data_IF_104302569395
#
_entry.id   IF_104302569395
#
_cell.length_a   1.000
_cell.length_b   1.000
_cell.length_c   1.000
_cell.angle_alpha   90.00
_cell.angle_beta   90.00
_cell.angle_gamma   90.00
#
_symmetry.space_group_name_H-M   'P 1'
#
loop_
_entity.id
_entity.type
_entity.pdbx_description
1 polymer ?
#
# COMPACT_ATOMS: atom_id res chain seq x y z
N UNK A 1 -19.89 8.41 -4.49
CA UNK A 1 -21.52 8.52 -3.86
C UNK A 1 -21.17 8.62 -2.14
N UNK A 2 -21.40 9.46 -1.28
CA UNK A 2 -21.10 9.27 0.08
C UNK A 2 -21.92 7.66 0.87
N UNK A 3 -22.88 7.32 0.33
CA UNK A 3 -23.89 6.28 0.32
C UNK A 3 -23.62 4.75 -0.17
N UNK A 4 -22.80 4.81 -1.30
CA UNK A 4 -21.75 3.80 -1.87
C UNK A 4 -20.65 3.40 -0.90
N UNK A 5 -19.84 4.53 -0.41
CA UNK A 5 -19.14 4.19 0.72
C UNK A 5 -19.36 3.79 1.58
N UNK A 6 -19.89 3.93 2.25
CA UNK A 6 -20.64 3.35 3.31
C UNK A 6 -21.16 1.79 3.27
N UNK A 7 -22.17 1.16 1.88
CA UNK A 7 -22.28 0.23 1.86
C UNK A 7 -21.23 -0.41 1.73
N UNK A 8 -20.08 -0.25 1.06
CA UNK A 8 -19.22 -1.08 0.43
C UNK A 8 -18.35 -1.11 2.23
N UNK A 9 -18.13 -0.16 3.11
CA UNK A 9 -17.53 -0.62 3.98
C UNK A 9 -18.43 -1.78 5.31
N UNK A 10 -19.78 -1.38 5.22
CA UNK A 10 -20.75 -2.22 5.74
C UNK A 10 -20.03 -3.60 5.06
N UNK A 11 -19.57 -3.88 4.12
CA UNK A 11 -19.25 -5.38 3.98
C UNK A 11 -17.93 -5.53 4.19
N UNK A 12 -17.10 -4.72 4.78
CA UNK A 12 -15.98 -5.48 5.49
C UNK A 12 -16.34 -5.17 7.13
N UNK A 13 -17.23 -4.95 7.40
CA UNK A 13 -17.98 -4.95 9.04
C UNK A 13 -18.47 -6.42 9.49
N UNK A 14 -18.99 -6.81 8.55
CA UNK A 14 -19.95 -8.90 8.48
C UNK A 14 -18.61 -9.68 8.63
N UNK A 15 -19.05 -10.21 9.72
CA UNK A 15 -18.49 -11.77 10.00
C UNK A 15 -18.78 -12.38 8.62
N UNK A 16 -17.87 -12.46 7.33
CA UNK A 16 -18.41 -13.25 6.03
C UNK A 16 -17.51 -13.90 6.19
N UNK A 17 -18.30 -15.50 6.44
CA UNK A 17 -17.47 -16.73 6.05
C UNK A 17 -17.46 -16.70 4.70
N UNK A 18 -16.26 -16.53 4.45
CA UNK A 18 -15.31 -16.13 3.14
C UNK A 18 -14.29 -14.77 2.81
N UNK A 19 -13.86 -15.25 2.11
CA UNK A 19 -12.99 -14.01 1.52
C UNK A 19 -13.39 -12.72 0.75
N UNK A 20 -12.92 -11.83 0.89
CA UNK A 20 -13.44 -10.88 0.34
C UNK A 20 -12.26 -9.64 -0.52
N UNK A 21 -12.19 -9.58 -1.53
CA UNK A 21 -11.43 -8.69 -2.23
C UNK A 21 -12.23 -7.60 -2.55
N UNK A 22 -11.21 -6.45 -2.16
CA UNK A 22 -11.89 -5.35 -3.37
C UNK A 22 -10.80 -4.73 -3.87
N UNK A 23 -11.31 -4.07 -5.17
CA UNK A 23 -10.29 -3.00 -5.55
C UNK A 23 -10.39 -1.76 -5.49
N UNK A 24 -9.20 -0.54 -5.10
CA UNK A 24 -9.99 0.52 -4.84
C UNK A 24 -8.48 1.19 -5.48
N UNK A 25 -9.09 2.77 -5.87
CA UNK A 25 -7.73 3.33 -5.96
C UNK A 25 -7.21 4.35 -5.19
N UNK A 26 -5.80 3.82 -5.56
CA UNK A 26 -4.56 4.42 -4.57
C UNK A 26 -4.72 5.96 -4.44
N UNK A 27 -5.28 6.75 -3.49
CA UNK A 27 -5.33 7.67 -3.36
C UNK A 27 -6.28 8.50 -3.23
N UNK A 28 -7.53 7.76 -3.49
CA UNK A 28 -8.95 7.85 -3.61
C UNK A 28 -9.65 7.70 -2.05
N UNK A 29 -10.88 8.10 -2.20
CA UNK A 29 -11.92 7.93 -0.78
C UNK A 29 -11.46 6.64 -0.33
N UNK A 30 -11.58 5.76 -0.59
CA UNK A 30 -11.33 4.34 0.01
C UNK A 30 -9.75 4.34 0.96
N UNK A 31 -8.52 5.02 0.04
CA UNK A 31 -7.33 5.14 0.94
C UNK A 31 -7.10 5.72 2.33
N UNK A 32 -8.35 6.82 1.84
CA UNK A 32 -7.49 8.33 3.11
C UNK A 32 -8.89 7.64 4.63
N UNK A 33 -9.78 7.84 4.06
CA UNK A 33 -11.14 7.01 4.92
C UNK A 33 -11.62 5.77 5.69
N UNK A 34 -10.62 4.41 5.09
CA UNK A 34 -11.02 3.65 5.78
C UNK A 34 -10.41 3.01 7.13
N UNK A 35 -11.42 2.64 8.05
CA UNK A 35 -10.99 2.81 9.10
C UNK A 35 -11.01 1.19 9.50
N UNK A 36 -10.53 0.61 8.99
CA UNK A 36 -10.65 -1.21 9.29
C UNK A 36 -9.59 -1.62 9.96
N UNK A 37 -10.02 -1.61 11.29
CA UNK A 37 -8.89 -2.43 12.49
C UNK A 37 -9.10 -3.99 12.56
N UNK A 38 -8.20 -4.64 13.25
CA UNK A 38 -8.29 -5.95 13.52
C UNK A 38 -7.79 -6.97 11.83
N UNK A 39 -8.90 -8.16 11.90
CA UNK A 39 -8.98 -8.95 11.42
C UNK A 39 -9.51 -8.57 10.14
N UNK A 40 -10.15 -7.53 10.06
CA UNK A 40 -10.92 -6.48 8.73
C UNK A 40 -10.35 -6.44 7.27
N UNK A 41 -8.88 -6.09 7.75
CA UNK A 41 -7.91 -6.28 6.62
C UNK A 41 -6.51 -6.77 7.04
N UNK A 42 -6.90 -7.85 6.18
CA UNK A 42 -4.97 -8.94 6.66
C UNK A 42 -4.09 -8.76 5.32
N UNK A 43 -4.56 -7.84 4.20
CA UNK A 43 -3.43 -8.06 3.34
C UNK A 43 -4.27 -7.12 2.20
N UNK A 44 -2.76 -5.90 1.61
CA UNK A 44 -2.77 -5.28 0.56
C UNK A 44 -1.95 -5.49 -0.54
N UNK A 45 -2.21 -5.00 -1.98
CA UNK A 45 -1.57 -5.48 -2.97
C UNK A 45 -1.84 -4.04 -3.65
N UNK A 46 -0.37 -3.69 -3.22
CA UNK A 46 -0.60 -1.95 -4.22
C UNK A 46 0.60 -2.40 -5.19
N UNK A 47 -0.51 -1.86 -6.59
CA UNK A 47 -0.13 -2.42 -7.85
C UNK A 47 0.79 -0.55 -8.13
N UNK A 48 1.47 -0.81 -8.78
CA UNK A 48 2.23 0.58 -9.31
C UNK A 48 2.91 1.64 -8.39
N UNK A 49 3.45 2.35 -8.35
CA UNK A 49 4.23 3.27 -7.08
C UNK A 49 3.38 4.65 -6.85
N UNK A 50 2.64 4.76 -7.34
CA UNK A 50 1.53 5.88 -6.89
C UNK A 50 1.76 7.19 -7.61
N UNK A 51 3.02 7.29 -8.49
CA UNK A 51 3.20 8.58 -9.32
C UNK A 51 1.88 8.83 -9.53
N UNK A 52 1.91 10.30 -9.38
CA UNK A 52 0.39 11.31 -10.03
C UNK A 52 1.35 11.58 -11.25
N UNK A 53 -0.63 11.93 -11.83
CA UNK A 53 -0.20 12.36 -13.14
C UNK A 53 0.51 13.43 -13.74
N UNK A 54 1.34 13.66 -14.49
CA UNK A 54 1.75 15.09 -15.04
C UNK A 54 0.86 16.14 -15.41
N UNK A 55 0.95 17.14 -14.69
CA UNK A 55 0.26 18.23 -14.67
C UNK A 55 0.95 19.68 -14.85
N UNK A 56 0.72 20.57 -15.27
CA UNK A 56 1.96 22.05 -15.22
C UNK A 56 2.34 22.39 -13.97
N UNK A 57 1.25 22.07 -12.83
CA UNK A 57 1.76 22.51 -11.23
C UNK A 57 3.09 21.63 -10.87
N UNK A 58 3.08 20.13 -11.54
CA UNK A 58 3.89 19.53 -11.15
C UNK A 58 5.40 19.54 -11.93
N UNK A 59 5.12 19.94 -12.96
CA UNK A 59 6.27 20.27 -13.76
C UNK A 59 7.18 21.79 -13.39
N UNK A 60 6.41 22.49 -12.84
CA UNK A 60 6.92 23.84 -12.30
C UNK A 60 7.44 23.58 -11.20
N UNK A 61 6.97 22.38 -9.93
CA UNK A 61 7.70 22.25 -8.87
C UNK A 61 8.73 21.51 -9.63
N UNK A 62 9.04 20.43 -10.59
CA UNK A 62 10.36 20.11 -11.07
C UNK A 62 10.75 21.04 -11.10
N UNK A 63 10.68 21.90 -12.43
CA UNK A 63 11.87 23.17 -12.65
C UNK A 63 12.15 23.63 -11.62
N UNK A 64 11.90 23.94 -10.53
CA UNK A 64 12.52 24.57 -9.48
C UNK A 64 13.12 24.34 -8.70
N UNK A 65 13.28 22.76 -8.32
CA UNK A 65 14.25 21.99 -7.56
C UNK A 65 15.17 21.33 -8.74
N UNK A 66 14.74 21.30 -9.65
CA UNK A 66 15.80 21.16 -10.32
C UNK A 66 16.27 19.98 -10.60
N UNK A 67 17.59 19.55 -10.24
CA UNK A 67 18.26 18.22 -10.22
C UNK A 67 17.45 17.32 -9.58
N UNK A 68 16.78 17.24 -8.33
CA UNK A 68 15.76 16.28 -6.95
C UNK A 68 14.47 16.95 -7.63
N UNK A 69 14.34 17.22 -9.04
CA UNK A 69 12.96 17.98 -9.29
C UNK A 69 12.05 16.76 -9.65
N UNK A 70 12.26 16.17 -10.18
CA UNK A 70 11.11 14.61 -10.44
C UNK A 70 11.03 13.98 -9.14
N UNK A 71 11.84 13.70 -8.02
CA UNK A 71 11.55 13.30 -6.48
C UNK A 71 10.47 14.25 -5.70
N UNK A 72 11.08 15.44 -5.59
CA UNK A 72 9.97 16.16 -5.02
C UNK A 72 8.43 16.51 -5.84
N UNK A 73 7.91 16.68 -7.10
CA UNK A 73 7.09 16.48 -7.68
C UNK A 73 6.48 15.04 -7.99
N UNK A 74 7.02 14.13 -8.27
CA UNK A 74 6.78 13.00 -8.76
C UNK A 74 6.42 11.65 -7.72
N UNK A 75 8.00 11.47 -7.16
CA UNK A 75 8.25 9.96 -6.77
C UNK A 75 7.59 10.69 -5.05
N UNK A 76 8.30 11.21 -4.49
CA UNK A 76 7.63 10.86 -2.92
C UNK A 76 6.58 11.74 -2.65
N UNK A 77 5.52 12.08 -3.67
CA UNK A 77 3.93 12.11 -3.77
C UNK A 77 3.57 10.45 -3.92
N UNK A 78 3.83 9.98 -4.72
CA UNK A 78 3.90 8.91 -5.50
C UNK A 78 4.00 7.52 -4.23
N UNK A 79 4.93 7.76 -3.52
CA UNK A 79 5.24 6.81 -2.07
C UNK A 79 4.67 7.33 -1.11
N UNK A 80 4.36 8.22 -0.88
CA UNK A 80 3.43 8.65 0.32
C UNK A 80 2.16 8.09 0.07
N UNK A 81 1.79 8.04 -1.32
CA UNK A 81 0.25 7.52 -1.59
C UNK A 81 0.83 5.65 -0.79
N UNK A 82 1.86 5.19 -1.51
CA UNK A 82 2.14 3.77 -1.39
C UNK A 82 2.40 3.46 0.14
N UNK A 83 2.89 4.13 1.60
CA UNK A 83 3.13 4.08 2.65
C UNK A 83 1.85 4.35 3.27
N UNK A 84 0.54 4.99 2.56
CA UNK A 84 -0.41 5.58 3.69
C UNK A 84 -1.34 3.84 3.12
N UNK A 85 -1.32 3.97 1.85
CA UNK A 85 -2.30 2.68 1.68
C UNK A 85 -1.64 1.40 2.26
N UNK A 86 -0.45 1.38 2.40
CA UNK A 86 0.07 -0.02 3.54
C UNK A 86 -0.41 -0.13 5.03
N UNK A 87 -0.15 1.41 5.16
CA UNK A 87 -0.50 1.44 6.64
C UNK A 87 -1.72 1.53 6.98
N UNK A 88 -2.78 0.97 6.45
CA UNK A 88 -3.79 0.72 6.23
C UNK A 88 -3.81 -0.69 6.82
N UNK A 89 -3.41 -1.53 6.36
CA UNK A 89 -2.99 -2.93 7.16
C UNK A 89 -2.43 -3.27 8.38
N UNK A 90 -1.90 -2.67 8.60
CA UNK A 90 -1.11 -2.67 10.13
C UNK A 90 -0.77 -1.34 10.81
N UNK A 91 -1.34 -1.05 11.90
CA UNK A 91 -2.09 0.13 12.68
C UNK A 91 -1.47 -0.09 14.14
N UNK A 92 -1.63 -1.36 14.67
CA UNK A 92 -1.35 -1.27 16.12
C UNK A 92 -0.41 -2.40 15.96
N UNK A 93 0.14 -2.50 17.03
CA UNK A 93 1.35 -3.91 17.34
C UNK A 93 0.55 -5.52 17.23
N UNK A 94 -0.94 -5.50 17.63
CA UNK A 94 -1.28 -6.53 17.33
C UNK A 94 -1.51 -6.87 16.39
N UNK A 95 -2.10 -5.98 15.40
CA UNK A 95 -2.58 -6.74 13.70
C UNK A 95 -1.34 -7.12 13.00
N UNK A 96 -1.45 -8.39 12.24
CA UNK A 96 -0.90 -9.19 11.87
C UNK A 96 -1.39 -8.78 9.98
N UNK A 97 -0.33 -8.92 9.10
CA UNK A 97 -0.95 -8.52 7.81
C UNK A 97 0.30 -8.55 6.49
N UNK A 98 -0.20 -8.47 5.04
CA UNK A 98 1.20 -8.62 4.22
C UNK A 98 0.63 -7.54 3.51
N UNK A 99 1.96 -7.04 3.32
CA UNK A 99 1.86 -5.83 1.86
C UNK A 99 2.54 -6.63 0.81
N UNK A 100 2.19 -6.28 0.08
CA UNK A 100 2.35 -6.95 -1.84
C UNK A 100 2.81 -5.82 -2.36
N UNK A 101 4.01 -5.21 -2.63
CA UNK A 101 4.23 -4.25 -3.80
C UNK A 101 4.52 -5.13 -5.26
N UNK A 102 3.79 -4.24 -5.89
CA UNK A 102 3.47 -5.26 -7.39
C UNK A 102 4.01 -4.27 -8.51
N UNK A 103 5.46 -3.52 -8.16
CA UNK A 103 6.04 -3.15 -9.12
C UNK A 103 7.77 -3.41 -9.17
N UNK A 104 8.29 -3.58 -10.06
CA UNK A 104 9.63 -3.51 -10.41
C UNK A 104 10.52 -2.63 -9.88
N UNK A 105 9.85 -1.25 -10.31
CA UNK A 105 10.94 -0.01 -9.49
C UNK A 105 11.10 -0.12 -8.08
N UNK A 106 10.48 -0.84 -7.32
CA UNK A 106 10.26 -1.20 -5.71
C UNK A 106 11.51 -1.98 -5.29
N UNK A 107 12.10 -2.42 -6.20
CA UNK A 107 13.68 -3.33 -5.77
C UNK A 107 14.93 -2.13 -6.06
N UNK A 108 14.92 -1.39 -6.72
CA UNK A 108 15.99 -0.38 -7.11
C UNK A 108 16.16 0.13 -5.72
N UNK A 109 17.41 0.27 -6.14
CA UNK A 109 17.96 1.63 -4.66
C UNK A 109 16.99 2.80 -4.30
N UNK A 110 17.23 3.49 -5.24
CA UNK A 110 16.16 4.51 -5.10
C UNK A 110 15.08 4.84 -4.35
N UNK A 111 13.80 3.22 -4.55
CA UNK A 111 12.80 3.18 -4.19
C UNK A 111 13.06 2.69 -2.56
N UNK A 112 13.74 1.81 -2.62
CA UNK A 112 14.29 1.34 -0.96
C UNK A 112 14.53 2.08 -0.29
N UNK A 113 15.24 2.98 -0.59
CA UNK A 113 15.90 3.98 0.52
C UNK A 113 14.14 4.97 1.22
N UNK A 114 13.61 4.79 0.94
CA UNK A 114 12.38 5.49 1.16
C UNK A 114 11.03 4.66 1.88
N UNK A 115 11.45 3.31 2.15
CA UNK A 115 11.47 2.30 2.52
C UNK A 115 10.86 2.27 4.64
N UNK A 116 9.88 2.26 5.25
CA UNK A 116 10.40 2.37 6.42
C UNK A 116 10.90 1.25 6.88
N UNK A 117 11.16 1.39 8.67
CA UNK A 117 12.07 0.61 8.61
C UNK A 117 11.69 -1.06 9.31
N UNK A 118 10.34 -0.99 9.14
CA UNK A 118 9.57 -2.26 9.66
C UNK A 118 9.29 -2.97 8.31
N UNK A 119 9.98 -2.40 7.34
CA UNK A 119 9.83 -3.34 5.62
C UNK A 119 11.09 -3.84 5.82
N UNK A 120 12.78 -3.46 6.72
CA UNK A 120 13.89 -4.13 6.51
C UNK A 120 13.70 -5.47 6.09
N UNK A 121 13.19 -6.54 6.40
CA UNK A 121 13.04 -7.91 5.74
C UNK A 121 12.15 -8.16 4.95
N UNK A 122 11.95 -6.89 4.12
CA UNK A 122 10.96 -7.23 2.65
C UNK A 122 11.36 -8.35 1.64
N UNK A 123 10.99 -9.16 1.20
CA UNK A 123 11.61 -10.70 0.65
C UNK A 123 11.32 -10.18 -1.01
N UNK A 124 11.66 -10.83 -1.53
CA UNK A 124 11.31 -10.56 -3.17
C UNK A 124 10.68 -11.68 -3.11
N UNK A 125 9.63 -12.14 -4.18
CA UNK A 125 8.71 -12.89 -4.66
C UNK A 125 7.93 -13.11 -5.95
N UNK A 126 8.03 -14.31 -6.14
CA UNK A 126 7.59 -14.61 -7.59
C UNK A 126 6.26 -15.21 -7.49
N UNK A 127 5.69 -15.31 -8.55
CA UNK A 127 4.24 -16.36 -8.36
C UNK A 127 4.55 -17.94 -8.15
N UNK A 128 5.99 -18.62 -8.48
CA UNK A 128 6.57 -20.14 -8.25
C UNK A 128 6.19 -20.10 -6.34
N UNK A 129 6.96 -18.54 -5.95
CA UNK A 129 7.10 -19.16 -4.60
C UNK A 129 6.39 -18.02 -3.40
N UNK A 130 5.28 -17.62 -3.69
CA UNK A 130 4.65 -16.27 -2.74
C UNK A 130 3.69 -17.12 -2.20
N UNK A 131 2.86 -18.35 -2.47
CA UNK A 131 1.92 -19.13 -1.89
C UNK A 131 2.86 -19.86 -0.36
N UNK A 132 4.37 -20.39 -0.63
CA UNK A 132 4.80 -20.81 0.01
C UNK A 132 5.20 -19.78 0.90
N UNK A 133 6.12 -18.51 0.84
CA UNK A 133 6.15 -17.19 1.83
C UNK A 133 4.92 -16.95 2.37
N UNK A 134 3.75 -17.21 1.91
CA UNK A 134 2.71 -16.62 2.89
C UNK A 134 2.29 -17.66 3.93
N UNK A 135 2.04 -18.78 3.62
CA UNK A 135 1.84 -19.94 3.95
C UNK A 135 3.00 -20.17 5.05
N UNK A 136 4.37 -19.67 4.94
CA UNK A 136 4.86 -19.75 6.16
C UNK A 136 4.90 -18.06 7.02
N UNK A 137 4.54 -17.21 6.37
CA UNK A 137 4.18 -16.27 7.70
C UNK A 137 2.92 -16.43 8.28
N UNK A 138 1.76 -16.69 7.65
CA UNK A 138 0.70 -17.12 8.44
C UNK A 138 0.75 -18.34 9.68
N UNK A 139 1.65 -19.33 9.34
CA UNK A 139 1.96 -20.28 10.32
C UNK A 139 2.51 -19.97 11.18
N UNK A 140 3.89 -18.61 11.82
CA UNK A 140 4.30 -18.24 12.56
C UNK A 140 3.48 -17.81 13.61
N UNK A 141 2.99 -18.02 15.09
CA UNK A 141 1.99 -17.35 15.64
C UNK A 141 2.91 -15.82 16.29
N UNK A 142 2.44 -14.99 16.39
CA UNK A 142 2.85 -13.53 16.55
C UNK A 142 3.25 -13.75 18.12
N UNK A 143 4.23 -13.61 18.18
CA UNK A 143 5.50 -13.86 19.23
C UNK A 143 4.80 -12.46 20.22
#
# INVERSE_FOLDING_TARGET
DEEEREEFLKKFEKEQGGTLVAFCVMGGIFSEGIDLTQDRLIGAMIVGTGIPQVCNEREILKQYFGAEGFDYAYLYPGMNKVLQSAGRVIRTEKDKGVILLMDERFQSPHYRRMFPREWSDCRRCTMENVTELLTEFWKKDPT
#
